data_IF_701681569534
#
_entry.id   IF_701681569534
#
_cell.length_a   1.000
_cell.length_b   1.000
_cell.length_c   1.000
_cell.angle_alpha   90.00
_cell.angle_beta   90.00
_cell.angle_gamma   90.00
#
_symmetry.space_group_name_H-M   'P 1'
#
loop_
_entity.id
_entity.type
_entity.pdbx_description
1 polymer ?
#
# COMPACT_ATOMS: atom_id res chain seq x y z
N UNK A 1 -21.49 54.63 45.32
CA UNK A 1 -22.65 54.78 46.19
C UNK A 1 -23.91 54.83 45.34
N UNK A 2 -23.87 53.44 44.96
CA UNK A 2 -25.58 52.17 44.86
C UNK A 2 -26.78 53.26 43.95
N UNK A 3 -26.89 52.89 43.59
CA UNK A 3 -27.78 51.49 42.21
C UNK A 3 -28.25 51.91 40.97
N UNK A 4 -29.16 50.59 40.42
CA UNK A 4 -29.98 50.21 39.63
C UNK A 4 -30.55 50.68 38.26
N UNK A 5 -30.99 49.84 37.65
CA UNK A 5 -31.71 49.37 36.33
C UNK A 5 -30.97 49.30 35.09
N UNK A 6 -31.38 48.05 34.65
CA UNK A 6 -32.15 47.69 33.59
C UNK A 6 -33.09 47.91 32.39
N UNK A 7 -32.94 47.09 31.25
CA UNK A 7 -32.76 46.83 29.83
C UNK A 7 -33.21 46.18 29.78
N UNK A 8 -34.62 46.03 29.73
CA UNK A 8 -36.00 45.47 28.91
C UNK A 8 -36.36 45.86 27.50
N UNK A 9 -36.05 44.80 26.92
CA UNK A 9 -36.56 45.37 25.72
C UNK A 9 -37.23 43.74 24.38
N UNK A 10 -38.33 44.07 24.43
CA UNK A 10 -39.54 43.04 23.93
C UNK A 10 -38.81 42.35 22.81
N UNK A 11 -39.25 41.13 22.46
CA UNK A 11 -40.02 40.27 21.04
C UNK A 11 -40.77 39.21 21.23
N UNK A 12 -42.34 39.83 20.67
CA UNK A 12 -43.50 39.07 20.95
C UNK A 12 -43.29 37.76 20.15
N UNK A 13 -43.91 36.65 20.39
CA UNK A 13 -44.29 35.19 20.08
C UNK A 13 -45.53 35.35 19.66
N UNK A 14 -45.69 35.01 18.12
CA UNK A 14 -46.43 33.88 17.30
C UNK A 14 -46.07 32.73 16.94
N UNK A 15 -46.65 31.87 18.03
CA UNK A 15 -46.85 30.69 17.34
C UNK A 15 -47.41 30.37 16.30
N UNK A 16 -47.13 29.59 15.37
CA UNK A 16 -47.91 28.06 15.04
C UNK A 16 -46.78 27.32 13.59
N UNK A 17 -47.27 25.84 14.54
CA UNK A 17 -47.26 25.42 13.35
C UNK A 17 -45.23 24.21 13.24
N UNK A 18 -45.22 23.70 14.27
CA UNK A 18 -44.14 22.53 13.91
C UNK A 18 -44.62 21.68 12.89
N UNK A 19 -43.23 21.51 11.76
CA UNK A 19 -42.86 20.36 10.91
C UNK A 19 -41.78 19.62 12.02
N UNK A 20 -42.04 18.74 12.25
CA UNK A 20 -40.95 17.45 12.64
C UNK A 20 -39.94 17.33 11.22
N UNK A 21 -38.92 17.55 11.09
CA UNK A 21 -37.72 17.13 9.91
C UNK A 21 -38.02 16.05 10.60
N UNK A 22 -38.52 14.97 10.02
CA UNK A 22 -37.96 13.77 10.12
C UNK A 22 -37.20 13.61 9.20
N UNK A 23 -35.55 13.01 9.40
CA UNK A 23 -35.09 12.91 8.61
C UNK A 23 -34.95 11.66 8.09
N UNK A 24 -35.80 11.87 6.64
CA UNK A 24 -35.72 10.69 5.92
C UNK A 24 -34.54 10.20 5.40
N UNK A 25 -33.87 9.46 5.98
CA UNK A 25 -33.03 8.17 5.68
C UNK A 25 -33.49 8.07 4.00
N UNK A 26 -33.77 8.39 3.34
CA UNK A 26 -33.40 8.02 1.78
C UNK A 26 -32.01 7.39 1.96
N UNK A 27 -31.74 6.10 1.61
CA UNK A 27 -30.95 5.33 1.11
C UNK A 27 -30.99 5.75 -0.29
N UNK A 28 -29.83 6.75 -0.11
CA UNK A 28 -29.49 7.62 -2.16
C UNK A 28 -29.05 6.20 -2.72
N UNK A 29 -29.92 5.53 -3.22
CA UNK A 29 -29.65 4.50 -4.36
C UNK A 29 -28.32 5.34 -5.20
N UNK A 30 -27.92 5.34 -5.80
CA UNK A 30 -27.01 5.45 -6.71
C UNK A 30 -27.76 4.85 -8.01
N UNK A 31 -27.77 5.97 -8.52
CA UNK A 31 -28.73 6.17 -9.70
C UNK A 31 -27.82 4.92 -10.76
N UNK A 32 -28.65 3.52 -10.93
CA UNK A 32 -27.98 2.84 -11.91
C UNK A 32 -26.39 2.78 -12.66
N UNK A 33 -25.68 2.28 -11.68
CA UNK A 33 -24.09 2.10 -12.17
C UNK A 33 -23.67 0.28 -12.82
N UNK A 34 -24.81 -0.32 -11.67
CA UNK A 34 -23.92 -1.29 -12.04
C UNK A 34 -24.72 -2.69 -12.31
N UNK A 35 -25.52 -2.88 -13.67
CA UNK A 35 -25.69 -4.07 -13.96
C UNK A 35 -24.90 -5.07 -14.16
N UNK A 36 -23.39 -5.03 -14.45
CA UNK A 36 -22.38 -5.64 -14.93
C UNK A 36 -21.15 -5.71 -14.63
N UNK A 37 -20.77 -5.16 -13.05
CA UNK A 37 -19.68 -5.50 -12.18
C UNK A 37 -19.96 -6.45 -11.08
N UNK A 38 -18.87 -7.22 -10.86
CA UNK A 38 -19.14 -8.10 -9.88
C UNK A 38 -18.54 -7.21 -8.68
N UNK A 39 -17.96 -5.91 -9.21
CA UNK A 39 -17.58 -5.39 -7.56
C UNK A 39 -18.38 -5.03 -6.81
N UNK A 40 -18.52 -5.09 -5.47
CA UNK A 40 -19.34 -4.58 -4.47
C UNK A 40 -18.86 -3.48 -4.99
N UNK A 41 -20.57 -2.39 -4.63
CA UNK A 41 -20.09 -0.82 -4.53
C UNK A 41 -19.73 -0.49 -3.26
N UNK A 42 -19.99 -1.51 -2.21
CA UNK A 42 -19.86 -1.17 -0.34
C UNK A 42 -18.49 -0.56 -0.34
N UNK A 43 -17.49 -0.58 -1.37
CA UNK A 43 -16.05 -0.47 -1.24
C UNK A 43 -15.50 1.16 -1.78
N UNK A 44 -17.18 1.58 -2.31
CA UNK A 44 -16.61 3.01 -2.56
C UNK A 44 -17.44 4.02 -1.71
N UNK A 45 -17.09 5.28 -2.05
CA UNK A 45 -17.68 6.45 -1.19
C UNK A 45 -18.88 6.33 -1.80
N UNK A 46 -20.15 7.47 -1.67
CA UNK A 46 -21.44 7.22 -2.10
C UNK A 46 -21.11 8.34 -3.30
N UNK A 47 -20.38 8.58 -3.88
CA UNK A 47 -20.43 9.37 -4.76
C UNK A 47 -21.24 9.24 -5.70
N UNK A 48 -21.93 10.74 -6.32
CA UNK A 48 -22.50 10.87 -7.94
C UNK A 48 -21.87 10.93 -8.78
N UNK A 49 -21.96 10.68 -10.27
CA UNK A 49 -21.68 11.37 -11.48
C UNK A 49 -21.90 12.75 -11.67
N UNK A 50 -21.62 13.71 -12.01
CA UNK A 50 -21.51 14.85 -12.79
C UNK A 50 -21.50 15.06 -14.26
N UNK A 51 -23.02 15.86 -14.72
CA UNK A 51 -22.87 15.63 -16.06
C UNK A 51 -24.34 16.02 -16.23
N UNK A 52 -24.90 15.61 -17.60
CA UNK A 52 -26.39 15.57 -17.59
C UNK A 52 -26.62 14.24 -17.68
N UNK A 53 -27.93 13.91 -18.55
CA UNK A 53 -28.43 12.47 -18.92
C UNK A 53 -28.58 11.84 -20.05
N UNK A 54 -27.58 12.64 -20.94
CA UNK A 54 -27.50 11.98 -22.59
C UNK A 54 -26.28 10.95 -22.25
N UNK A 55 -26.11 9.62 -23.05
CA UNK A 55 -25.51 9.15 -23.63
C UNK A 55 -25.60 7.55 -23.54
N UNK A 56 -24.23 6.86 -23.63
CA UNK A 56 -24.37 5.41 -23.03
C UNK A 56 -23.89 5.36 -21.21
N UNK A 57 -24.46 4.75 -20.52
CA UNK A 57 -23.52 4.17 -19.36
C UNK A 57 -22.66 3.70 -19.60
N UNK A 58 -21.43 3.55 -18.73
CA UNK A 58 -20.04 2.97 -18.24
C UNK A 58 -19.82 2.77 -17.47
N UNK A 59 -19.13 1.94 -17.31
CA UNK A 59 -18.05 1.65 -16.15
C UNK A 59 -16.81 0.58 -16.06
N UNK A 60 -15.72 1.42 -16.11
CA UNK A 60 -14.51 1.42 -16.16
C UNK A 60 -14.00 1.33 -14.54
N UNK A 61 -13.93 0.19 -13.49
CA UNK A 61 -13.58 0.02 -12.21
C UNK A 61 -12.31 -1.52 -12.30
N UNK A 62 -11.33 -1.28 -11.98
CA UNK A 62 -10.26 -2.23 -11.61
C UNK A 62 -9.89 -2.72 -10.44
N UNK A 63 -10.77 -2.55 -9.30
CA UNK A 63 -10.52 -2.97 -8.29
C UNK A 63 -10.19 -4.23 -7.93
N UNK A 64 -10.45 -4.78 -8.83
CA UNK A 64 -10.87 -6.74 -9.16
C UNK A 64 -9.28 -7.35 -8.96
N UNK A 65 -8.37 -6.33 -10.13
CA UNK A 65 -6.98 -6.63 -9.99
C UNK A 65 -5.93 -5.87 -9.21
N UNK A 66 -6.91 -4.73 -8.29
CA UNK A 66 -5.80 -4.35 -7.01
C UNK A 66 -5.35 -2.97 -7.59
N UNK A 67 -6.01 -2.56 -9.01
CA UNK A 67 -5.57 -1.61 -10.09
C UNK A 67 -6.18 -0.15 -9.79
N UNK A 68 -5.38 0.72 -9.58
CA UNK A 68 -5.88 2.10 -9.14
C UNK A 68 -5.38 2.94 -10.33
N UNK A 69 -5.97 4.26 -10.05
CA UNK A 69 -5.60 5.16 -11.58
C UNK A 69 -4.13 5.93 -11.33
N UNK A 70 -3.55 5.25 -12.60
CA UNK A 70 -2.36 5.87 -13.03
C UNK A 70 -2.25 6.93 -13.47
N UNK A 71 -3.35 7.43 -14.41
CA UNK A 71 -2.57 9.08 -15.13
C UNK A 71 -4.08 8.87 -16.10
N UNK A 72 -4.24 10.22 -16.10
CA UNK A 72 -5.65 10.48 -16.69
C UNK A 72 -4.79 11.94 -17.69
N UNK A 73 -5.85 11.49 -18.94
CA UNK A 73 -5.98 12.93 -19.94
C UNK A 73 -7.61 13.07 -20.00
N UNK A 74 -7.27 14.60 -20.22
CA UNK A 74 -8.69 14.89 -20.55
C UNK A 74 -8.55 16.33 -21.60
N UNK A 75 -9.77 16.14 -22.40
CA UNK A 75 -9.59 17.11 -23.70
C UNK A 75 -11.49 17.70 -23.27
N UNK A 76 -11.25 19.15 -23.82
CA UNK A 76 -12.31 19.91 -23.64
C UNK A 76 -12.04 21.17 -25.06
N UNK A 77 -14.02 21.44 -25.27
CA UNK A 77 -13.94 22.27 -26.07
C UNK A 77 -14.35 23.91 -24.99
N UNK A 78 -14.90 24.87 -25.64
CA UNK A 78 -15.24 25.90 -24.95
C UNK A 78 -16.38 25.60 -24.16
N UNK A 79 -17.28 24.66 -24.03
CA UNK A 79 -18.47 24.22 -22.88
C UNK A 79 -18.71 23.34 -22.31
N UNK A 80 -17.55 22.08 -22.83
CA UNK A 80 -17.81 20.53 -22.12
C UNK A 80 -16.42 20.00 -22.50
N UNK A 81 -16.01 18.77 -21.38
CA UNK A 81 -15.06 17.97 -21.50
C UNK A 81 -15.70 17.15 -23.23
N UNK A 82 -14.79 17.24 -23.72
CA UNK A 82 -15.45 16.15 -25.33
C UNK A 82 -14.28 14.87 -25.11
N UNK A 83 -13.85 14.63 -23.77
CA UNK A 83 -13.16 13.31 -23.84
C UNK A 83 -12.42 12.94 -22.35
N UNK A 84 -12.15 11.96 -22.02
CA UNK A 84 -11.62 11.13 -20.66
C UNK A 84 -10.74 10.72 -21.27
N UNK A 85 -9.66 10.04 -20.85
CA UNK A 85 -8.30 8.66 -21.19
C UNK A 85 -8.17 8.41 -19.57
N UNK A 86 -8.09 7.31 -19.02
CA UNK A 86 -7.49 7.05 -18.03
C UNK A 86 -7.09 5.72 -18.11
N UNK A 87 -5.61 5.31 -17.33
CA UNK A 87 -4.53 4.34 -17.58
C UNK A 87 -4.74 3.78 -16.26
N UNK A 88 -4.64 2.72 -15.63
CA UNK A 88 -4.76 1.78 -14.22
C UNK A 88 -3.23 1.43 -14.55
N UNK A 89 -2.87 0.90 -12.85
CA UNK A 89 -1.81 0.53 -12.45
C UNK A 89 -1.24 -1.04 -13.53
N UNK A 90 -2.44 -1.52 -13.84
CA UNK A 90 -2.27 -2.99 -14.62
C UNK A 90 -2.11 -2.70 -15.66
N UNK A 91 -1.75 -1.79 -16.25
CA UNK A 91 -1.82 -0.94 -18.01
C UNK A 91 -2.87 -1.01 -18.61
N UNK A 92 -4.27 -1.46 -18.32
CA UNK A 92 -5.15 -1.20 -18.66
C UNK A 92 -5.94 0.56 -19.03
N UNK A 93 -6.27 0.75 -20.13
CA UNK A 93 -6.88 1.77 -20.18
C UNK A 93 -8.18 2.17 -21.07
N UNK A 94 -8.83 3.34 -20.50
CA UNK A 94 -10.31 3.33 -21.57
C UNK A 94 -10.61 5.08 -21.55
N UNK A 95 -11.06 4.88 -22.67
CA UNK A 95 -11.40 6.40 -23.07
C UNK A 95 -12.72 6.52 -23.17
N UNK A 96 -13.62 7.40 -22.99
CA UNK A 96 -14.83 7.86 -22.78
C UNK A 96 -15.06 9.44 -23.62
N UNK A 97 -15.77 9.49 -24.64
CA UNK A 97 -15.71 10.17 -25.81
C UNK A 97 -14.66 10.42 -26.58
N UNK A 98 -14.12 12.08 -27.19
CA UNK A 98 -13.29 12.34 -27.88
C UNK A 98 -11.89 12.75 -27.38
N UNK A 99 -11.30 12.65 -28.21
CA UNK A 99 -9.78 13.11 -28.28
C UNK A 99 -9.98 14.77 -29.10
N UNK A 100 -10.58 15.89 -28.80
CA UNK A 100 -11.06 16.77 -29.40
C UNK A 100 -11.06 17.88 -28.47
N UNK A 101 -10.55 18.82 -28.60
CA UNK A 101 -9.52 20.03 -28.15
C UNK A 101 -8.17 20.62 -27.11
N UNK A 102 -8.60 21.70 -26.41
CA UNK A 102 -7.20 21.34 -25.36
C UNK A 102 -7.19 20.23 -24.83
N UNK A 103 -6.29 19.74 -24.44
CA UNK A 103 -5.71 18.82 -24.02
C UNK A 103 -5.18 18.91 -21.85
N UNK A 104 -5.39 18.37 -20.80
CA UNK A 104 -4.69 18.27 -20.09
C UNK A 104 -4.58 16.76 -19.60
N UNK A 105 -3.20 16.82 -19.08
CA UNK A 105 -2.72 15.54 -18.65
C UNK A 105 -2.24 15.71 -17.03
N UNK A 106 -2.25 13.65 -16.65
CA UNK A 106 -1.72 14.07 -15.06
C UNK A 106 -1.44 12.49 -14.86
N UNK A 107 0.04 12.36 -14.45
CA UNK A 107 0.34 11.16 -13.69
C UNK A 107 0.63 11.17 -12.47
N UNK A 108 -0.12 9.78 -11.82
CA UNK A 108 0.56 10.35 -10.34
C UNK A 108 1.91 9.51 -9.89
N UNK A 109 2.18 9.93 -9.02
CA UNK A 109 3.71 9.26 -8.72
C UNK A 109 3.30 8.10 -7.36
N UNK A 110 4.63 7.54 -7.10
CA UNK A 110 4.26 6.78 -5.96
C UNK A 110 4.02 7.08 -4.65
N UNK A 111 2.36 6.79 -3.99
CA UNK A 111 2.53 6.56 -2.80
C UNK A 111 1.10 8.24 -2.52
N UNK A 112 0.87 8.64 -4.17
CA UNK A 112 0.24 9.63 -4.49
C UNK A 112 -0.91 9.79 -4.53
N UNK A 113 -1.66 10.41 -3.25
CA UNK A 113 -3.58 9.95 -3.90
C UNK A 113 -3.86 11.54 -3.77
N UNK A 114 -5.62 11.10 -4.29
CA UNK A 114 -6.14 12.73 -4.08
C UNK A 114 -6.79 12.95 -3.21
N UNK A 115 -6.37 14.18 -2.53
CA UNK A 115 -6.69 14.94 -1.42
C UNK A 115 -8.08 15.54 -1.50
N UNK A 116 -8.36 16.12 -2.43
CA UNK A 116 -9.23 16.91 -3.26
C UNK A 116 -9.84 16.83 -4.22
N UNK A 117 -11.29 16.82 -4.19
CA UNK A 117 -11.72 16.79 -6.09
C UNK A 117 -13.15 17.25 -6.06
N UNK A 118 -12.78 17.88 -7.17
CA UNK A 118 -14.04 18.87 -7.73
C UNK A 118 -14.80 18.35 -9.10
N UNK A 119 -16.02 17.85 -9.42
CA UNK A 119 -16.13 17.38 -10.40
C UNK A 119 -17.43 18.48 -10.91
N UNK A 120 -17.97 19.40 -12.33
CA UNK A 120 -19.33 19.87 -12.16
C UNK A 120 -19.50 19.85 -14.07
N UNK A 121 -20.70 19.89 -13.68
CA UNK A 121 -21.53 19.93 -15.06
C UNK A 121 -21.68 21.32 -15.53
N UNK A 122 -21.31 21.51 -16.60
CA UNK A 122 -21.14 22.56 -18.22
C UNK A 122 -22.25 23.62 -17.76
N UNK A 123 -22.72 24.15 -16.73
CA UNK A 123 -23.83 25.28 -16.64
C UNK A 123 -24.72 25.07 -16.33
N UNK A 124 -26.37 26.08 -16.18
CA UNK A 124 -26.72 26.09 -15.31
C UNK A 124 -28.18 25.44 -16.49
N UNK A 125 -28.96 25.18 -15.15
CA UNK A 125 -30.57 24.45 -15.72
C UNK A 125 -31.26 25.35 -16.12
N UNK A 126 -30.94 25.29 -17.64
CA UNK A 126 -31.88 26.16 -18.55
C UNK A 126 -32.71 25.27 -18.94
N UNK A 127 -34.35 25.74 -19.39
CA UNK A 127 -35.57 25.07 -19.43
C UNK A 127 -35.57 24.16 -20.42
N UNK A 128 -34.62 24.65 -21.44
CA UNK A 128 -34.95 24.19 -23.30
C UNK A 128 -34.13 22.68 -23.08
N UNK A 129 -34.66 22.03 -22.59
CA UNK A 129 -33.68 20.60 -22.58
C UNK A 129 -32.54 19.96 -22.59
N UNK A 130 -32.04 19.77 -21.47
CA UNK A 130 -30.99 17.95 -21.54
C UNK A 130 -29.82 18.56 -22.24
N UNK A 131 -29.05 19.53 -22.45
CA UNK A 131 -27.78 20.01 -22.86
C UNK A 131 -26.16 19.93 -21.75
N UNK A 132 -26.92 19.50 -20.61
CA UNK A 132 -25.49 19.52 -19.63
C UNK A 132 -24.61 18.11 -20.35
N UNK A 133 -23.25 18.29 -20.01
CA UNK A 133 -22.35 17.41 -19.78
C UNK A 133 -21.09 17.62 -18.72
N UNK A 134 -20.90 17.18 -18.86
CA UNK A 134 -19.70 17.19 -17.80
C UNK A 134 -18.85 18.49 -18.14
N UNK A 135 -18.26 19.59 -17.37
CA UNK A 135 -18.08 20.77 -17.36
C UNK A 135 -15.90 20.97 -16.84
N UNK A 136 -16.26 20.60 -15.63
CA UNK A 136 -14.98 20.66 -15.24
C UNK A 136 -14.77 19.06 -14.18
N UNK A 137 -13.01 18.93 -14.25
CA UNK A 137 -12.46 17.76 -13.44
C UNK A 137 -11.27 18.87 -12.79
N UNK A 138 -11.61 18.97 -11.75
CA UNK A 138 -10.62 19.36 -10.78
C UNK A 138 -10.20 18.30 -9.46
N UNK A 139 -8.68 18.42 -9.25
CA UNK A 139 -8.72 17.58 -7.91
C UNK A 139 -6.89 18.10 -7.44
N UNK A 140 -6.58 17.90 -5.82
CA UNK A 140 -5.62 18.19 -5.60
C UNK A 140 -5.13 16.92 -5.18
N UNK A 141 -3.62 16.42 -4.81
CA UNK A 141 -2.84 15.31 -4.12
C UNK A 141 -2.35 15.99 -3.00
N UNK A 142 -2.33 14.58 -2.25
CA UNK A 142 -1.46 14.69 -0.94
C UNK A 142 -0.44 14.67 -0.84
N UNK A 143 0.44 14.93 -2.05
CA UNK A 143 1.78 15.93 -2.52
C UNK A 143 1.59 16.96 -2.76
N UNK A 144 0.50 17.91 -2.42
CA UNK A 144 0.65 18.78 -3.05
C UNK A 144 0.09 19.59 -4.50
N UNK A 145 0.20 18.80 -5.66
CA UNK A 145 0.16 18.65 -6.65
C UNK A 145 -1.38 18.94 -7.36
N UNK A 146 -1.78 19.85 -7.90
CA UNK A 146 -2.83 20.41 -8.57
C UNK A 146 -3.34 20.25 -9.94
N UNK A 147 -4.44 19.56 -10.33
CA UNK A 147 -4.78 19.69 -11.87
C UNK A 147 -6.21 19.45 -12.12
N UNK A 148 -6.27 20.32 -13.39
CA UNK A 148 -7.68 20.47 -13.52
C UNK A 148 -8.13 20.74 -14.90
N UNK A 149 -9.15 20.87 -15.62
CA UNK A 149 -9.42 21.40 -16.90
C UNK A 149 -10.99 21.65 -16.18
N UNK A 150 -11.40 22.81 -17.35
CA UNK A 150 -12.19 23.36 -17.11
C UNK A 150 -12.98 24.02 -18.53
N UNK A 151 -13.95 23.86 -18.57
CA UNK A 151 -15.28 24.38 -19.85
C UNK A 151 -15.13 25.90 -19.20
N UNK A 152 -15.46 26.72 -20.22
CA UNK A 152 -15.87 28.02 -19.98
C UNK A 152 -16.21 28.57 -18.77
N UNK A 153 -15.88 29.45 -18.13
CA UNK A 153 -16.61 30.09 -16.53
C UNK A 153 -16.84 28.98 -15.65
N UNK A 154 -16.25 28.19 -15.57
CA UNK A 154 -16.01 26.94 -14.26
C UNK A 154 -14.58 27.58 -13.70
N UNK A 155 -14.38 27.17 -12.57
CA UNK A 155 -13.37 26.72 -11.72
C UNK A 155 -12.81 25.97 -10.98
N UNK A 156 -12.18 26.15 -9.92
CA UNK A 156 -12.18 24.96 -8.59
C UNK A 156 -12.69 25.07 -8.04
N UNK A 157 -13.77 26.49 -7.68
CA UNK A 157 -14.52 26.23 -6.41
C UNK A 157 -16.08 25.97 -6.73
N UNK A 158 -16.15 24.68 -7.68
CA UNK A 158 -17.12 24.27 -8.08
C UNK A 158 -18.21 24.07 -7.04
N UNK A 159 -19.55 23.85 -7.01
CA UNK A 159 -20.45 23.49 -6.03
C UNK A 159 -20.12 21.83 -5.33
N UNK A 160 -19.62 21.42 -6.53
CA UNK A 160 -20.08 19.79 -6.42
C UNK A 160 -18.57 19.30 -5.38
N UNK A 161 -18.41 18.60 -4.49
CA UNK A 161 -17.23 18.08 -3.71
C UNK A 161 -16.91 16.74 -3.48
N UNK A 162 -17.25 15.77 -4.40
CA UNK A 162 -17.26 13.91 -4.44
C UNK A 162 -16.67 13.57 -2.77
N UNK A 163 -16.66 12.77 -1.83
CA UNK A 163 -16.20 12.47 -1.12
C UNK A 163 -15.16 11.16 -1.77
N UNK A 164 -13.40 11.73 -0.86
CA UNK A 164 -12.20 11.37 -1.50
C UNK A 164 -12.09 9.78 -0.87
N UNK A 165 -12.57 9.53 0.11
CA UNK A 165 -12.65 8.38 1.05
C UNK A 165 -10.76 8.51 1.47
N UNK A 166 -10.19 7.55 0.93
CA UNK A 166 -8.62 7.10 1.36
C UNK A 166 -7.76 8.05 0.19
N UNK A 167 -8.68 8.42 -1.00
CA UNK A 167 -7.64 9.24 -1.69
C UNK A 167 -7.52 8.34 -3.02
N UNK A 168 -7.95 7.27 -2.79
CA UNK A 168 -7.13 6.18 -4.28
C UNK A 168 -8.84 5.70 -5.20
N UNK A 169 -8.32 6.21 -6.50
CA UNK A 169 -9.08 5.98 -7.52
C UNK A 169 -9.13 4.82 -8.48
N UNK A 170 -10.18 4.30 -7.79
CA UNK A 170 -10.23 2.66 -8.28
C UNK A 170 -10.74 2.40 -10.00
N UNK A 171 -10.76 3.57 -10.83
CA UNK A 171 -11.72 3.88 -12.07
C UNK A 171 -12.89 5.33 -12.18
N UNK A 172 -13.13 5.16 -12.92
CA UNK A 172 -14.39 5.86 -13.45
C UNK A 172 -15.70 5.20 -13.80
N UNK A 173 -16.88 5.98 -13.79
CA UNK A 173 -18.71 5.85 -14.55
C UNK A 173 -18.96 6.71 -14.60
N UNK A 174 -19.81 6.48 -15.34
CA UNK A 174 -20.98 7.70 -16.28
C UNK A 174 -21.13 7.18 -17.38
N UNK A 175 -21.66 7.87 -18.03
CA UNK A 175 -22.61 8.05 -19.43
C UNK A 175 -21.49 8.88 -20.54
N UNK A 176 -21.44 8.50 -21.75
CA UNK A 176 -21.01 9.16 -22.71
C UNK A 176 -21.29 8.90 -24.17
N UNK A 177 -21.16 9.64 -24.87
CA UNK A 177 -21.29 9.67 -26.94
C UNK A 177 -19.92 9.87 -27.41
N UNK A 178 -20.30 11.18 -28.03
CA UNK A 178 -19.25 12.06 -28.93
C UNK A 178 -18.37 12.43 -28.06
N UNK A 179 -18.75 13.02 -26.91
CA UNK A 179 -18.90 13.92 -25.78
C UNK A 179 -18.96 12.85 -24.22
N UNK A 180 -18.46 13.94 -23.30
CA UNK A 180 -18.88 13.26 -21.94
C UNK A 180 -19.71 13.53 -21.48
N UNK A 181 -21.02 12.35 -21.45
CA UNK A 181 -22.17 13.41 -20.98
C UNK A 181 -22.19 13.68 -19.43
N UNK A 182 -21.50 12.21 -18.47
CA UNK A 182 -21.22 12.73 -16.65
C UNK A 182 -20.52 11.84 -16.78
N UNK A 183 -19.58 12.10 -15.45
CA UNK A 183 -18.23 11.59 -14.94
C UNK A 183 -18.18 10.73 -13.36
N UNK A 184 -18.08 10.37 -13.15
CA UNK A 184 -17.53 10.01 -11.56
C UNK A 184 -16.29 9.40 -11.38
N UNK A 185 -15.90 8.95 -10.55
CA UNK A 185 -14.70 8.86 -9.30
C UNK A 185 -14.74 7.69 -8.80
N UNK A 186 -14.66 6.68 -8.71
CA UNK A 186 -14.64 5.40 -7.97
C UNK A 186 -13.50 5.41 -7.16
N UNK A 187 -13.85 6.09 -6.30
CA UNK A 187 -12.94 6.53 -4.70
C UNK A 187 -13.30 5.59 -3.77
N UNK A 188 -12.32 4.51 -3.46
CA UNK A 188 -12.21 3.53 -2.40
C UNK A 188 -12.25 4.69 -1.11
N UNK A 189 -13.06 4.14 -0.35
CA UNK A 189 -13.55 4.12 1.11
C UNK A 189 -12.33 4.43 2.22
N UNK A 190 -12.44 4.94 3.05
CA UNK A 190 -11.14 5.03 4.01
C UNK A 190 -10.54 3.28 4.41
N UNK A 191 -9.56 3.09 4.35
CA UNK A 191 -8.78 1.83 4.61
C UNK A 191 -8.53 1.59 6.68
N UNK A 192 -8.88 1.37 6.96
CA UNK A 192 -8.85 0.74 8.37
C UNK A 192 -7.73 0.16 8.44
N UNK A 193 -7.10 -0.76 7.75
CA UNK A 193 -5.57 -1.86 7.90
C UNK A 193 -5.91 -2.43 6.85
N UNK A 194 -4.78 -2.46 6.55
CA UNK A 194 -4.01 -3.36 5.50
C UNK A 194 -3.20 -4.55 5.87
N UNK A 195 -3.46 -5.60 5.09
CA UNK A 195 -2.60 -6.93 5.58
C UNK A 195 -2.56 -7.91 4.43
N UNK A 196 -1.13 -7.73 4.18
CA UNK A 196 -0.78 -9.26 3.89
C UNK A 196 -0.70 -10.24 3.81
N UNK A 197 -1.26 -11.51 3.44
CA UNK A 197 -1.63 -12.79 4.07
C UNK A 197 -1.36 -14.09 2.93
N UNK A 198 -1.28 -15.06 3.36
CA UNK A 198 -0.90 -16.36 2.42
C UNK A 198 0.33 -15.97 1.37
N UNK A 199 1.48 -15.65 2.39
CA UNK A 199 2.30 -15.24 1.68
C UNK A 199 2.79 -16.53 1.38
N UNK A 200 3.40 -16.94 -0.01
CA UNK A 200 3.99 -18.03 -0.31
C UNK A 200 5.50 -17.26 -1.31
N UNK A 201 6.49 -18.05 -1.75
CA UNK A 201 7.92 -17.91 -2.47
C UNK A 201 7.65 -19.09 -3.26
N UNK A 202 7.28 -19.10 -4.30
CA UNK A 202 6.96 -19.74 -5.74
C UNK A 202 8.26 -20.67 -6.24
N UNK A 203 9.63 -19.60 -6.26
CA UNK A 203 10.77 -20.05 -6.75
C UNK A 203 11.81 -20.69 -5.46
N UNK A 204 11.78 -20.43 -4.51
CA UNK A 204 12.47 -20.74 -2.99
C UNK A 204 13.43 -22.11 -2.88
N UNK A 205 12.46 -22.64 -3.92
CA UNK A 205 13.00 -24.17 -3.63
C UNK A 205 14.09 -24.56 -5.17
N UNK A 206 14.34 -23.31 -5.73
CA UNK A 206 15.34 -23.30 -6.60
C UNK A 206 16.17 -22.31 -6.25
N UNK A 207 16.02 -21.35 -5.45
CA UNK A 207 17.23 -21.00 -5.11
C UNK A 207 18.35 -21.40 -4.80
N UNK A 208 19.52 -20.77 -4.42
CA UNK A 208 20.82 -21.48 -4.30
C UNK A 208 21.39 -20.47 -2.62
N UNK A 209 21.85 -21.18 -1.74
CA UNK A 209 22.33 -20.48 -0.63
C UNK A 209 23.84 -20.46 -1.05
N UNK A 210 24.19 -19.60 -1.30
CA UNK A 210 25.46 -18.91 -1.55
C UNK A 210 26.16 -17.90 -0.90
N UNK A 211 26.30 -18.61 0.37
CA UNK A 211 27.02 -17.43 1.40
C UNK A 211 28.37 -17.70 1.72
N UNK A 212 29.02 -17.05 1.40
CA UNK A 212 30.90 -17.01 2.69
C UNK A 212 30.60 -17.51 3.97
N UNK A 213 30.88 -17.92 4.50
CA UNK A 213 31.14 -17.54 6.29
C UNK A 213 32.05 -16.28 6.26
N UNK A 214 31.69 -15.73 7.32
CA UNK A 214 32.45 -14.55 8.44
C UNK A 214 33.16 -15.33 9.63
N UNK A 215 34.23 -14.83 9.52
CA UNK A 215 35.30 -15.02 10.92
C UNK A 215 34.75 -14.30 12.13
N UNK A 216 34.41 -14.98 12.83
CA UNK A 216 33.56 -13.90 14.39
C UNK A 216 34.49 -14.01 15.31
N UNK A 217 34.93 -15.29 15.74
CA UNK A 217 35.87 -15.23 16.78
C UNK A 217 37.27 -16.27 16.34
N UNK A 218 38.47 -16.37 17.16
CA UNK A 218 39.53 -16.78 17.33
C UNK A 218 40.53 -16.84 18.46
N UNK A 219 40.49 -17.73 19.05
CA UNK A 219 41.22 -17.53 20.23
C UNK A 219 42.15 -18.97 20.61
N UNK A 220 42.96 -19.55 21.05
CA UNK A 220 43.88 -19.98 21.55
C UNK A 220 43.83 -20.44 22.66
N UNK A 221 43.67 -21.73 23.12
CA UNK A 221 43.91 -22.15 24.63
C UNK A 221 44.40 -23.31 24.24
N UNK A 222 44.99 -23.53 25.84
CA UNK A 222 46.15 -24.27 26.44
C UNK A 222 45.50 -25.09 27.51
N UNK A 223 45.66 -26.42 27.34
CA UNK A 223 45.91 -27.63 28.62
C UNK A 223 47.19 -27.39 28.86
N UNK A 224 47.20 -27.31 30.08
CA UNK A 224 48.79 -27.74 30.72
C UNK A 224 48.49 -28.49 31.73
N UNK A 225 47.54 -29.26 31.93
CA UNK A 225 47.18 -30.48 32.76
C UNK A 225 47.61 -31.97 31.78
N UNK A 226 47.09 -32.63 33.26
CA UNK A 226 47.06 -34.21 32.16
C UNK A 226 45.90 -34.76 32.06
N UNK A 227 44.46 -34.17 32.10
CA UNK A 227 43.61 -34.27 32.31
C UNK A 227 42.72 -33.59 30.67
N UNK A 228 42.13 -34.22 29.88
CA UNK A 228 41.47 -33.12 29.48
C UNK A 228 40.18 -32.09 29.64
N UNK A 229 40.23 -30.53 28.93
CA UNK A 229 39.72 -29.64 29.69
C UNK A 229 38.83 -28.93 28.30
N UNK A 230 37.73 -28.84 28.74
CA UNK A 230 36.29 -28.30 28.08
C UNK A 230 37.12 -26.71 28.09
N UNK A 231 36.35 -26.01 26.82
CA UNK A 231 36.55 -24.41 26.38
C UNK A 231 35.29 -24.06 26.20
N UNK A 232 35.23 -22.91 26.22
CA UNK A 232 33.96 -22.26 25.24
C UNK A 232 34.67 -21.06 24.72
N UNK A 233 34.52 -21.26 23.42
CA UNK A 233 34.52 -19.94 22.13
C UNK A 233 34.01 -19.05 22.31
N UNK A 234 33.44 -18.04 22.54
CA UNK A 234 32.72 -16.82 22.20
C UNK A 234 32.91 -16.16 21.37
N UNK A 235 32.06 -15.81 20.53
CA UNK A 235 31.75 -14.56 19.16
C UNK A 235 30.46 -13.71 19.21
N UNK A 236 30.67 -12.52 18.61
CA UNK A 236 29.55 -11.65 18.77
C UNK A 236 29.75 -10.85 17.26
N UNK A 237 28.85 -10.48 16.46
CA UNK A 237 28.82 -9.88 15.85
C UNK A 237 28.05 -9.11 15.61
N UNK A 238 27.28 -7.39 14.97
CA UNK A 238 26.45 -6.89 14.73
C UNK A 238 25.88 -7.28 13.31
N UNK A 239 25.09 -7.43 13.12
CA UNK A 239 24.13 -7.84 11.74
C UNK A 239 23.23 -7.06 11.66
N UNK A 240 22.81 -6.60 10.69
CA UNK A 240 21.35 -5.65 9.61
C UNK A 240 20.57 -6.73 9.35
N UNK A 241 19.66 -7.54 10.09
CA UNK A 241 18.75 -8.07 9.77
C UNK A 241 17.62 -7.41 8.43
N UNK A 242 17.47 -7.77 7.56
CA UNK A 242 16.28 -7.27 6.62
C UNK A 242 15.13 -7.67 5.84
N UNK A 243 14.30 -7.41 6.33
CA UNK A 243 12.92 -7.95 5.42
C UNK A 243 11.84 -7.36 4.90
N UNK A 244 11.75 -7.17 3.61
CA UNK A 244 11.07 -6.06 2.66
C UNK A 244 10.37 -7.07 1.93
N UNK A 245 8.93 -6.59 1.90
CA UNK A 245 7.65 -7.25 1.02
C UNK A 245 7.87 -6.07 0.09
N UNK A 246 8.69 -5.90 -1.18
CA UNK A 246 8.05 -4.90 -2.33
C UNK A 246 6.47 -5.02 -2.60
N UNK A 247 6.06 -3.80 -2.94
CA UNK A 247 4.32 -3.79 -3.59
C UNK A 247 4.48 -3.13 -4.61
N UNK A 248 3.76 -3.63 -5.69
CA UNK A 248 3.30 -3.41 -7.33
C UNK A 248 2.59 -1.79 -7.04
N UNK A 249 1.71 -1.94 -6.08
CA UNK A 249 0.34 -0.84 -6.24
C UNK A 249 0.87 0.39 -5.64
N UNK A 250 0.11 1.47 -6.55
CA UNK A 250 0.24 2.15 -5.15
C UNK A 250 -0.47 2.44 -4.18
N UNK A 251 -1.52 1.56 -3.82
CA UNK A 251 -2.37 1.01 -2.70
C UNK A 251 -1.51 0.74 -1.61
N UNK A 252 -0.11 0.18 -1.34
CA UNK A 252 0.59 -0.25 -0.52
C UNK A 252 1.32 1.04 0.22
N UNK A 253 1.44 2.37 -0.77
CA UNK A 253 2.46 2.88 -0.41
C UNK A 253 1.85 4.84 0.43
N UNK A 254 0.33 4.11 0.49
CA UNK A 254 -0.08 5.21 1.10
C UNK A 254 -0.82 5.05 2.73
N UNK A 255 -0.34 3.57 3.24
CA UNK A 255 -0.59 3.02 4.44
C UNK A 255 0.07 2.19 4.98
N UNK A 256 0.39 1.91 6.26
CA UNK A 256 1.15 0.92 6.78
C UNK A 256 0.75 -0.47 6.54
N UNK A 257 1.32 -1.45 5.99
CA UNK A 257 0.94 -2.41 5.61
C UNK A 257 1.42 -3.65 6.23
N UNK A 258 0.75 -4.37 7.20
CA UNK A 258 1.06 -5.73 8.31
C UNK A 258 1.23 -7.43 7.41
N UNK A 259 2.22 -7.51 7.24
CA UNK A 259 2.60 -8.87 6.67
C UNK A 259 2.80 -9.91 7.51
N UNK A 260 1.36 -11.23 7.14
CA UNK A 260 1.16 -12.32 8.14
C UNK A 260 2.22 -13.05 7.09
N UNK A 261 3.21 -13.83 7.36
CA UNK A 261 3.99 -14.78 6.67
C UNK A 261 5.04 -15.55 7.58
N UNK A 262 5.71 -16.38 6.83
CA UNK A 262 7.09 -17.55 7.14
C UNK A 262 7.89 -16.48 6.95
N UNK A 263 9.62 -16.44 7.14
CA UNK A 263 10.43 -15.96 6.21
C UNK A 263 11.23 -17.07 5.65
N UNK A 264 11.52 -16.63 4.82
CA UNK A 264 12.52 -17.54 4.25
C UNK A 264 13.90 -17.91 4.78
N UNK A 265 14.19 -18.82 5.37
CA UNK A 265 15.51 -19.16 6.16
C UNK A 265 16.39 -20.49 5.65
N UNK A 266 17.69 -20.26 5.85
CA UNK A 266 18.43 -21.34 5.63
C UNK A 266 18.21 -22.51 6.48
N UNK A 267 17.90 -23.69 6.09
CA UNK A 267 18.08 -24.70 6.98
C UNK A 267 19.11 -25.93 6.33
N UNK A 268 20.36 -26.60 7.27
CA UNK A 268 20.99 -27.51 6.98
C UNK A 268 20.50 -28.84 7.20
N UNK A 269 20.23 -29.89 5.86
CA UNK A 269 19.85 -30.97 5.85
C UNK A 269 21.14 -31.65 5.28
N UNK A 270 21.95 -32.56 6.14
CA UNK A 270 23.10 -32.99 6.19
C UNK A 270 23.96 -32.33 5.49
N UNK A 271 24.75 -32.76 4.27
CA UNK A 271 25.79 -31.73 3.76
C UNK A 271 25.17 -30.65 2.88
N UNK A 272 23.93 -30.26 2.58
CA UNK A 272 23.84 -29.23 1.83
C UNK A 272 22.84 -28.78 2.84
N UNK A 273 22.69 -26.91 2.02
CA UNK A 273 22.20 -26.15 2.39
C UNK A 273 21.12 -25.86 1.81
N UNK A 274 19.66 -25.29 2.16
CA UNK A 274 18.63 -25.41 1.63
C UNK A 274 17.71 -24.29 2.10
N UNK A 275 16.99 -23.09 1.31
CA UNK A 275 16.14 -22.43 1.91
C UNK A 275 14.73 -22.58 2.23
N UNK A 276 14.25 -22.87 3.38
CA UNK A 276 12.76 -22.87 4.02
C UNK A 276 12.38 -22.21 4.48
N UNK A 277 11.05 -22.12 4.84
CA UNK A 277 9.97 -21.09 5.21
C UNK A 277 9.41 -21.27 6.98
N UNK A 278 10.31 -20.29 7.65
CA UNK A 278 9.82 -20.79 9.01
C UNK A 278 8.13 -20.27 9.69
N UNK A 279 8.19 -20.62 10.72
CA UNK A 279 6.64 -20.70 11.20
C UNK A 279 5.85 -18.79 10.87
N UNK A 280 4.61 -18.71 10.54
CA UNK A 280 3.87 -17.62 10.42
C UNK A 280 3.89 -16.78 11.76
N UNK A 281 4.41 -15.26 11.87
CA UNK A 281 4.44 -14.50 12.34
C UNK A 281 3.74 -12.84 11.39
N UNK A 282 3.58 -12.10 12.46
CA UNK A 282 3.74 -10.62 12.23
C UNK A 282 4.50 -9.88 12.14
N UNK A 283 4.71 -8.78 10.85
CA UNK A 283 6.19 -7.85 10.61
C UNK A 283 5.45 -6.85 9.76
N UNK A 284 6.09 -5.78 9.74
CA UNK A 284 6.05 -4.59 8.95
C UNK A 284 6.16 -5.31 7.49
N UNK A 285 5.83 -4.18 6.63
CA UNK A 285 6.12 -4.12 5.38
C UNK A 285 7.90 -4.58 5.12
N UNK A 286 8.36 -3.35 5.87
CA UNK A 286 9.58 -3.24 5.65
C UNK A 286 10.16 -2.99 7.28
N UNK A 287 11.32 -4.10 7.47
CA UNK A 287 12.50 -3.59 8.50
C UNK A 287 13.49 -4.15 8.52
N UNK A 288 13.78 -2.92 9.05
CA UNK A 288 15.85 -3.24 9.18
C UNK A 288 15.90 -2.98 10.68
N UNK A 289 16.36 -4.32 11.16
CA UNK A 289 16.88 -4.02 12.66
C UNK A 289 18.32 -4.73 12.54
N UNK A 290 19.20 -3.62 13.37
CA UNK A 290 20.53 -4.17 13.68
C UNK A 290 20.45 -4.59 14.55
N UNK A 291 21.03 -6.00 14.69
CA UNK A 291 21.06 -6.80 15.88
C UNK A 291 22.86 -7.03 16.11
N UNK A 292 23.02 -7.33 17.51
CA UNK A 292 24.56 -7.87 17.86
C UNK A 292 24.09 -9.35 18.21
N UNK A 293 24.35 -10.74 17.36
CA UNK A 293 24.20 -11.67 17.50
C UNK A 293 25.57 -12.14 18.54
N UNK A 294 25.29 -13.12 19.15
CA UNK A 294 25.99 -13.69 20.00
C UNK A 294 25.88 -15.14 19.67
N UNK A 295 27.76 -15.97 19.56
CA UNK A 295 27.18 -17.55 19.61
C UNK A 295 28.24 -18.10 20.75
N UNK A 296 27.85 -19.05 21.14
CA UNK A 296 28.75 -19.87 21.66
C UNK A 296 29.29 -21.47 21.35
N UNK A 297 31.07 -21.94 21.30
CA UNK A 297 30.99 -22.83 20.85
C UNK A 297 31.84 -23.60 21.59
N UNK A 298 31.54 -25.23 22.27
CA UNK A 298 32.07 -26.06 23.02
C UNK A 298 32.90 -26.19 22.56
N UNK A 299 34.48 -26.41 23.21
CA UNK A 299 35.76 -27.06 22.43
C UNK A 299 35.89 -27.83 23.40
N UNK A 300 37.34 -28.59 23.06
CA UNK A 300 37.81 -29.69 23.64
C UNK A 300 38.92 -29.41 23.36
N UNK A 301 40.14 -29.60 24.37
CA UNK A 301 41.79 -29.80 24.47
C UNK A 301 42.06 -30.35 25.27
N UNK A 302 42.91 -31.78 24.57
CA UNK A 302 43.67 -32.55 25.49
C UNK A 302 44.65 -32.42 25.83
N UNK A 303 45.17 -33.62 26.70
CA UNK A 303 46.37 -32.62 27.62
C UNK A 303 47.33 -32.52 27.18
N UNK A 304 48.21 -31.33 27.88
CA UNK A 304 49.56 -30.85 27.40
C UNK A 304 49.86 -30.49 26.00
N UNK A 305 48.05 -30.02 25.40
CA UNK A 305 47.87 -29.37 24.12
C UNK A 305 47.58 -28.25 24.27
N UNK A 306 47.97 -27.41 22.44
CA UNK A 306 47.10 -25.84 22.59
C UNK A 306 46.23 -26.04 20.80
N UNK A 307 45.14 -25.25 21.30
CA UNK A 307 43.94 -25.77 20.19
C UNK A 307 44.08 -24.20 19.55
N UNK A 308 44.02 -23.97 18.36
CA UNK A 308 43.33 -22.88 18.00
C UNK A 308 42.34 -22.64 17.65
N UNK A 309 40.73 -22.18 18.09
CA UNK A 309 39.50 -22.05 18.01
C UNK A 309 39.49 -21.49 16.87
N UNK A 310 38.87 -21.71 15.56
CA UNK A 310 38.31 -20.28 14.72
C UNK A 310 36.73 -20.90 14.17
N UNK A 311 36.28 -19.37 14.74
CA UNK A 311 34.29 -19.72 14.36
C UNK A 311 33.73 -18.55 13.35
N UNK A 312 32.75 -19.36 12.77
CA UNK A 312 31.89 -18.54 11.61
C UNK A 312 30.92 -18.49 11.85
N UNK A 313 30.50 -17.43 11.25
CA UNK A 313 28.71 -16.84 10.93
C UNK A 313 28.47 -17.17 9.55
N UNK A 314 26.99 -16.98 9.12
CA UNK A 314 26.64 -16.74 8.08
C UNK A 314 25.91 -15.46 7.62
N UNK A 315 25.61 -14.96 7.26
CA UNK A 315 24.69 -13.64 6.41
C UNK A 315 24.06 -14.19 5.54
N UNK A 316 23.25 -15.12 5.26
CA UNK A 316 22.60 -15.27 4.13
C UNK A 316 21.41 -14.34 3.45
N UNK A 317 21.97 -13.38 2.45
CA UNK A 317 20.96 -12.62 1.29
C UNK A 317 19.94 -13.94 0.45
N UNK A 318 18.94 -12.88 0.44
CA UNK A 318 17.72 -13.88 -0.63
C UNK A 318 16.80 -12.58 -1.13
N UNK A 319 17.12 -12.71 -2.47
CA UNK A 319 16.17 -11.76 -3.44
C UNK A 319 15.56 -13.20 -4.66
N UNK A 320 13.79 -12.67 -3.77
CA UNK A 320 13.03 -13.66 -4.18
C UNK A 320 11.87 -13.19 -4.56
N UNK A 321 10.80 -13.76 -5.34
CA UNK A 321 9.39 -13.79 -5.52
C UNK A 321 8.75 -14.14 -4.73
N UNK A 322 7.64 -13.59 -4.35
CA UNK A 322 6.28 -14.28 -3.57
C UNK A 322 5.22 -13.62 -4.38
N UNK A 323 4.31 -14.60 -4.06
CA UNK A 323 2.95 -14.36 -4.25
C UNK A 323 2.00 -14.54 -2.57
N UNK A 324 0.73 -13.71 -2.89
CA UNK A 324 -0.08 -13.36 -1.60
C UNK A 324 -1.27 -12.91 -1.88
N UNK A 325 -2.24 -12.89 -1.16
CA UNK A 325 -3.51 -12.14 -0.81
C UNK A 325 -3.40 -10.56 0.11
N UNK A 326 -3.87 -9.40 -0.62
CA UNK A 326 -3.91 -8.23 0.12
C UNK A 326 -5.29 -8.54 0.52
N UNK A 327 -5.43 -7.74 1.90
CA UNK A 327 -7.01 -7.87 2.33
C UNK A 327 -7.06 -6.00 3.21
N UNK A 328 -8.08 -5.13 2.16
CA UNK A 328 -7.81 -4.29 2.65
C UNK A 328 -9.58 -4.03 3.70
N UNK A 329 -9.09 -4.06 5.09
CA UNK A 329 -10.34 -3.79 5.60
C UNK A 329 -10.81 -1.91 5.71
N UNK A 330 -11.68 -1.52 5.32
CA UNK A 330 -12.43 -0.49 5.02
C UNK A 330 -12.91 -0.40 6.37
N UNK A 331 -13.08 0.94 6.45
CA UNK A 331 -13.84 1.57 8.24
C UNK A 331 -15.58 1.40 7.89
N UNK A 332 -15.73 0.93 6.78
CA UNK A 332 -17.83 -0.09 7.11
C UNK A 332 -17.73 -1.08 7.33
N UNK A 333 -16.82 -2.10 7.89
CA UNK A 333 -16.19 -2.78 8.02
C UNK A 333 -15.56 -4.51 7.10
N UNK A 334 -16.43 -3.99 5.32
CA UNK A 334 -16.73 -4.57 4.28
C UNK A 334 -14.55 -4.82 4.22
N UNK A 335 -14.49 -6.00 3.81
CA UNK A 335 -13.05 -6.70 3.27
C UNK A 335 -12.58 -6.56 1.88
N UNK A 336 -12.01 -5.54 1.18
CA UNK A 336 -11.55 -6.07 -0.03
C UNK A 336 -9.95 -6.79 -0.48
N UNK A 337 -10.36 -7.72 -1.28
CA UNK A 337 -9.22 -9.03 -1.48
C UNK A 337 -9.37 -8.84 -2.77
N UNK A 338 -7.76 -8.98 -2.61
CA UNK A 338 -6.79 -9.10 -4.39
C UNK A 338 -5.40 -9.94 -4.16
N UNK A 339 -4.97 -10.53 -5.53
CA UNK A 339 -3.60 -11.21 -5.70
C UNK A 339 -2.37 -9.96 -5.61
N UNK A 340 -2.27 -10.50 -5.05
CA UNK A 340 -0.42 -9.51 -4.72
C UNK A 340 0.69 -10.18 -4.88
N UNK A 341 1.82 -9.83 -6.13
CA UNK A 341 3.15 -10.29 -6.31
C UNK A 341 3.77 -9.02 -6.23
N UNK A 342 4.91 -10.02 -5.77
CA UNK A 342 6.29 -8.50 -5.53
C UNK A 342 7.32 -9.27 -5.35
N UNK A 343 8.45 -8.88 -5.37
CA UNK A 343 9.74 -9.32 -4.15
C UNK A 343 9.79 -8.96 -2.99
N UNK A 344 10.83 -10.16 -2.60
CA UNK A 344 10.93 -10.29 -1.09
C UNK A 344 12.82 -10.34 -1.16
N UNK A 345 12.96 -9.12 0.14
CA UNK A 345 14.15 -8.78 -0.08
C UNK A 345 14.85 -9.37 1.76
N UNK A 346 15.57 -10.27 1.63
CA UNK A 346 15.66 -10.90 3.61
C UNK A 346 17.27 -10.81 3.60
N UNK A 347 17.57 -10.76 4.37
CA UNK A 347 18.85 -10.98 5.22
C UNK A 347 18.45 -11.69 6.23
N UNK A 348 19.13 -12.62 6.65
CA UNK A 348 18.98 -13.65 7.95
C UNK A 348 20.91 -13.94 8.13
N UNK A 349 21.08 -14.15 9.45
CA UNK A 349 21.93 -14.44 10.01
C UNK A 349 22.00 -15.24 11.25
N UNK A 350 23.06 -16.72 10.51
CA UNK A 350 23.01 -17.89 11.35
C UNK A 350 24.14 -18.08 11.74
N UNK A 351 24.26 -19.46 12.91
CA UNK A 351 25.43 -19.76 13.43
C UNK A 351 26.44 -20.29 12.16
N UNK A 352 27.58 -20.39 12.25
CA UNK A 352 28.82 -20.94 11.12
C UNK A 352 29.48 -22.05 12.23
N UNK A 353 30.24 -22.83 11.27
CA UNK A 353 31.13 -23.44 11.61
C UNK A 353 32.20 -23.33 12.52
N UNK A 354 32.75 -23.90 13.56
CA UNK A 354 33.87 -24.10 14.65
C UNK A 354 35.08 -25.05 13.39
N UNK A 355 36.26 -24.28 13.63
CA UNK A 355 37.30 -25.12 13.30
C UNK A 355 38.11 -25.14 14.00
N UNK A 356 38.81 -26.11 14.50
CA UNK A 356 39.28 -26.78 15.61
C UNK A 356 41.16 -26.86 15.19
N UNK A 357 42.06 -26.04 14.92
CA UNK A 357 43.26 -26.63 14.80
C UNK A 357 44.88 -26.59 16.16
N UNK A 358 44.68 -28.23 15.79
CA UNK A 358 45.91 -28.47 17.02
C UNK A 358 47.34 -27.46 16.92
N UNK A 359 47.58 -26.97 17.80
CA UNK A 359 48.78 -26.00 17.85
C UNK A 359 50.05 -27.08 18.38
N UNK A 360 50.04 -27.78 18.51
CA UNK A 360 51.24 -28.66 19.24
C UNK A 360 51.39 -28.95 21.02
N UNK A 361 52.29 -29.06 21.28
CA UNK A 361 52.75 -29.19 22.80
C UNK A 361 52.78 -28.09 23.76
N UNK A 362 51.95 -27.79 25.06
CA UNK A 362 51.91 -26.74 25.91
C UNK A 362 53.77 -26.96 25.99
N UNK A 363 54.47 -25.79 25.74
CA UNK A 363 55.41 -25.48 26.32
C UNK A 363 57.06 -25.75 25.53
N UNK A 364 56.17 -26.27 23.84
CA UNK A 364 57.83 -26.50 22.88
C UNK A 364 57.96 -24.93 21.96
N UNK A 365 59.04 -24.80 21.82
CA UNK A 365 60.35 -24.14 21.61
C UNK A 365 60.25 -24.35 19.98
#
# INVERSE_FOLDING_TARGET
MLLYKDVSFFITVSEQLGRQFTASTSKSNMPFVFPHSDVSTDYFTDNNASGGEGGSSFTFIKIDKGAVLKKIKAWKDDWRITGVEVWMTDDSSHLVGRRTGSLAEFSFQSGENISKLNIQASGPYSSVAKRRRLGAIWFQTNKNRDWGIFSRNLTEDGPFWPEVGSGICCGIFGSSGDDVDRLGFAMLREVKRSILTNVTYPNLAREIVATTPDTVAHQVFSNNTAIEQKFELSGSKSVTITREWGLSTTLSYSHTVEVKAGIPEVASAGSSSTWSVSGTASFSQSSTTSETKSWTWPLVCPPGRRILGEATMYADNIDTEYEADMELHLVNGKVYRYKEKGSYNGLNARTGNVTVTDLGPFGGK
#
